data_IF_237873450831
#
_entry.id   IF_237873450831
#
_cell.length_a   1.000
_cell.length_b   1.000
_cell.length_c   1.000
_cell.angle_alpha   90.00
_cell.angle_beta   90.00
_cell.angle_gamma   90.00
#
_symmetry.space_group_name_H-M   'P 1'
#
loop_
_entity.id
_entity.type
_entity.pdbx_description
1 polymer ?
#
# COMPACT_ATOMS: atom_id res chain seq x y z
N UNK A 1 -5.24 22.95 -17.63
CA UNK A 1 -5.28 22.62 -16.30
C UNK A 1 -6.53 22.13 -15.88
N UNK A 2 -8.08 22.49 -16.42
CA UNK A 2 -9.41 22.12 -16.22
C UNK A 2 -9.52 21.22 -16.89
N UNK A 3 -8.75 20.10 -17.87
CA UNK A 3 -9.17 18.86 -18.61
C UNK A 3 -8.29 17.74 -17.41
N UNK A 4 -7.10 18.53 -17.39
CA UNK A 4 -6.43 17.41 -16.11
C UNK A 4 -7.39 16.79 -15.13
N UNK A 5 -7.60 18.14 -13.97
CA UNK A 5 -8.58 18.11 -13.09
C UNK A 5 -9.71 17.46 -13.03
N UNK A 6 -10.90 17.34 -14.36
CA UNK A 6 -11.64 16.47 -14.40
C UNK A 6 -11.49 15.15 -14.69
N UNK A 7 -10.43 14.98 -15.09
CA UNK A 7 -9.92 13.42 -15.47
C UNK A 7 -9.54 12.71 -13.55
N UNK A 8 -9.37 13.69 -13.21
CA UNK A 8 -8.54 13.05 -11.30
C UNK A 8 -9.73 12.59 -10.94
N UNK A 9 -10.91 13.69 -11.07
CA UNK A 9 -12.51 14.04 -10.70
C UNK A 9 -12.81 12.66 -10.93
N UNK A 10 -13.04 12.07 -12.26
CA UNK A 10 -13.73 11.51 -13.21
C UNK A 10 -13.48 9.51 -12.31
N UNK A 11 -11.70 10.05 -12.54
CA UNK A 11 -11.10 8.43 -12.06
C UNK A 11 -11.33 8.17 -10.68
N UNK A 12 -11.89 9.37 -9.37
CA UNK A 12 -11.55 9.48 -8.26
C UNK A 12 -13.09 8.99 -7.88
N UNK A 13 -14.17 9.29 -9.04
CA UNK A 13 -15.85 8.73 -8.81
C UNK A 13 -16.09 7.50 -9.46
N UNK A 14 -15.30 6.73 -10.32
CA UNK A 14 -14.88 5.78 -10.92
C UNK A 14 -14.54 4.83 -10.10
N UNK A 15 -13.81 4.89 -9.36
CA UNK A 15 -12.89 4.60 -8.74
C UNK A 15 -13.77 4.11 -7.06
N UNK A 16 -14.05 5.18 -6.15
CA UNK A 16 -15.38 4.96 -5.58
C UNK A 16 -16.45 4.40 -5.57
N UNK A 17 -17.29 4.64 -6.91
CA UNK A 17 -18.49 3.76 -7.31
C UNK A 17 -18.25 2.56 -7.18
N UNK A 18 -16.78 1.69 -7.73
CA UNK A 18 -16.15 0.55 -7.78
C UNK A 18 -16.05 -0.02 -6.58
N UNK A 19 -15.70 0.59 -5.37
CA UNK A 19 -15.28 0.17 -4.47
C UNK A 19 -16.38 0.49 -3.48
N UNK A 20 -17.19 0.98 -3.47
CA UNK A 20 -18.43 0.61 -2.74
C UNK A 20 -19.32 -0.16 -3.64
N UNK A 21 -19.38 -0.31 -4.07
CA UNK A 21 -20.50 -1.28 -5.48
C UNK A 21 -19.97 -2.69 -4.86
N UNK A 22 -18.30 -3.19 -4.55
CA UNK A 22 -17.91 -4.09 -4.20
C UNK A 22 -17.82 -4.46 -2.77
N UNK A 23 -19.11 -4.42 -1.67
CA UNK A 23 -18.96 -4.73 -0.12
C UNK A 23 -18.44 -6.06 -0.15
N UNK A 24 -18.00 -7.29 -1.12
CA UNK A 24 -17.31 -8.22 -0.39
C UNK A 24 -15.84 -7.85 0.00
N UNK A 25 -15.20 -7.16 -1.22
CA UNK A 25 -14.60 -6.32 -0.82
C UNK A 25 -13.53 -5.57 0.08
N UNK A 26 -14.94 -4.80 0.35
CA UNK A 26 -14.48 -3.99 1.44
C UNK A 26 -14.52 -4.62 2.76
N UNK A 27 -15.51 -5.68 3.02
CA UNK A 27 -15.95 -6.58 4.44
C UNK A 27 -13.91 -7.75 4.38
N UNK A 28 -13.65 -7.76 3.32
CA UNK A 28 -12.83 -8.87 3.05
C UNK A 28 -10.64 -8.01 3.38
N UNK A 29 -10.89 -6.92 3.06
CA UNK A 29 -9.93 -5.89 3.42
C UNK A 29 -10.11 -6.03 4.66
N UNK A 30 -11.09 -5.57 5.71
CA UNK A 30 -10.89 -5.28 6.89
C UNK A 30 -11.09 -6.73 7.96
N UNK A 31 -11.51 -7.75 7.17
CA UNK A 31 -11.89 -8.91 8.22
C UNK A 31 -9.77 -9.81 8.24
N UNK A 32 -9.10 -9.65 7.53
CA UNK A 32 -7.63 -9.80 7.75
C UNK A 32 -7.79 -9.24 8.60
N UNK A 33 -6.87 -7.49 9.08
CA UNK A 33 -6.16 -7.19 9.93
C UNK A 33 -7.19 -6.91 11.31
N UNK A 34 -8.33 -7.37 11.57
CA UNK A 34 -9.00 -7.68 12.48
C UNK A 34 -8.85 -8.82 13.08
N UNK A 35 -8.74 -10.08 12.07
CA UNK A 35 -8.28 -11.37 12.71
C UNK A 35 -7.19 -11.11 13.25
N UNK A 36 -6.21 -10.60 12.88
CA UNK A 36 -5.16 -10.43 13.51
C UNK A 36 -5.33 -9.56 14.78
N UNK A 37 -5.50 -8.60 14.68
CA UNK A 37 -5.84 -7.33 16.06
C UNK A 37 -6.28 -8.67 17.12
N UNK A 38 -7.69 -9.27 16.93
CA UNK A 38 -8.46 -9.89 17.67
C UNK A 38 -7.65 -11.32 17.91
N UNK A 39 -7.50 -11.83 17.25
CA UNK A 39 -6.80 -13.51 18.22
C UNK A 39 -5.36 -13.53 17.95
N UNK A 40 -4.48 -12.58 17.15
CA UNK A 40 -3.19 -12.86 17.06
C UNK A 40 -2.38 -11.86 18.55
N UNK A 41 -3.19 -10.70 18.22
CA UNK A 41 -2.78 -9.73 19.67
C UNK A 41 -3.39 -10.08 21.01
N UNK A 42 -4.65 -10.70 21.32
CA UNK A 42 -5.04 -11.10 22.36
C UNK A 42 -4.13 -12.80 22.97
N UNK A 43 -3.54 -13.19 22.10
CA UNK A 43 -2.80 -14.59 22.25
C UNK A 43 -1.62 -14.45 22.53
N UNK A 44 -1.34 -13.03 21.65
CA UNK A 44 0.62 -12.87 22.77
C UNK A 44 0.52 -11.54 23.31
N UNK A 45 -0.99 -11.42 23.58
CA UNK A 45 -0.60 -10.47 25.24
C UNK A 45 0.09 -10.72 26.27
N UNK A 46 0.33 -12.16 26.77
CA UNK A 46 0.95 -12.48 28.11
C UNK A 46 2.32 -12.92 27.50
N UNK A 47 2.69 -13.08 26.30
CA UNK A 47 3.89 -13.47 26.00
C UNK A 47 4.95 -12.44 25.19
N UNK A 48 4.31 -11.25 24.68
CA UNK A 48 5.14 -9.65 24.59
C UNK A 48 4.64 -8.89 24.92
N UNK A 49 5.44 -8.75 26.00
CA UNK A 49 5.43 -7.14 27.07
C UNK A 49 6.63 -5.92 26.06
N UNK A 50 6.33 -5.41 25.64
CA UNK A 50 7.32 -4.50 24.73
C UNK A 50 7.27 -3.36 25.82
N UNK A 51 8.44 -3.28 26.39
CA UNK A 51 9.62 -2.01 26.63
C UNK A 51 8.84 -0.83 26.02
N UNK A 52 9.32 0.46 26.88
CA UNK A 52 8.82 1.47 26.51
C UNK A 52 9.62 1.93 25.53
N UNK A 53 9.43 2.13 24.26
CA UNK A 53 9.96 2.50 23.02
C UNK A 53 9.01 3.99 22.46
N UNK A 54 10.20 5.19 21.81
CA UNK A 54 9.37 5.86 20.93
C UNK A 54 8.75 5.03 19.93
N UNK A 55 7.77 5.98 19.63
CA UNK A 55 7.12 7.15 20.17
C UNK A 55 6.77 6.75 21.74
N UNK A 56 6.12 5.60 22.18
CA UNK A 56 5.38 5.85 23.34
C UNK A 56 6.14 6.41 24.67
N UNK A 57 5.54 6.75 24.87
CA UNK A 57 6.16 7.62 26.90
C UNK A 57 5.50 6.97 28.16
N UNK A 58 4.83 5.60 27.44
CA UNK A 58 4.49 4.81 28.73
C UNK A 58 4.51 3.09 27.61
N UNK A 59 4.65 1.97 29.09
CA UNK A 59 4.40 0.80 28.90
C UNK A 59 2.66 0.54 27.83
N UNK A 60 2.99 0.11 26.51
CA UNK A 60 1.99 -0.18 25.81
C UNK A 60 1.97 -1.84 25.70
N UNK A 61 0.48 -2.25 25.21
CA UNK A 61 0.55 -3.75 24.91
C UNK A 61 0.33 -3.57 23.81
N UNK A 62 0.87 -5.53 23.35
CA UNK A 62 1.31 -5.22 22.09
C UNK A 62 0.32 -5.13 20.98
N UNK A 63 -0.98 -5.05 21.40
CA UNK A 63 -2.04 -4.42 20.87
C UNK A 63 -2.32 -3.21 20.37
N UNK A 64 -1.58 -2.31 20.50
CA UNK A 64 -1.54 -1.10 20.65
C UNK A 64 0.08 -0.96 19.75
N UNK A 65 0.77 -1.70 19.88
CA UNK A 65 2.00 -1.96 19.14
C UNK A 65 1.54 -2.13 17.67
N UNK A 66 0.58 -3.16 17.81
CA UNK A 66 0.41 -3.89 16.05
C UNK A 66 -0.02 -3.06 15.68
N UNK A 67 -0.95 -1.90 15.64
CA UNK A 67 -2.08 -1.50 14.98
C UNK A 67 -1.81 -0.32 14.27
N UNK A 68 -0.68 -0.04 14.12
CA UNK A 68 0.00 0.84 12.91
C UNK A 68 -0.27 -0.08 12.11
N UNK A 69 0.97 -1.45 12.35
CA UNK A 69 1.37 -2.61 11.16
C UNK A 69 0.20 -2.98 10.29
N UNK A 70 -0.92 -2.83 11.51
CA UNK A 70 -2.23 -3.79 10.26
C UNK A 70 -2.72 -2.85 9.53
N UNK A 71 -2.96 -0.94 9.78
CA UNK A 71 -2.94 -0.34 8.92
C UNK A 71 -2.03 -0.30 7.62
N UNK A 72 -0.69 -0.25 8.11
CA UNK A 72 0.31 -0.67 6.72
C UNK A 72 -0.46 -1.77 5.82
N UNK A 73 -0.82 -3.17 6.60
CA UNK A 73 -1.00 -4.41 5.78
C UNK A 73 -2.29 -3.69 4.93
N UNK A 74 -3.39 -2.70 5.45
CA UNK A 74 -4.60 -2.27 4.36
C UNK A 74 -3.85 -1.49 3.56
N UNK A 75 -2.83 -0.70 3.63
CA UNK A 75 -2.26 0.05 2.46
C UNK A 75 -1.71 -0.89 1.63
N UNK A 76 -1.04 -2.46 1.88
CA UNK A 76 0.06 -2.63 1.11
C UNK A 76 -1.47 -3.78 0.58
N UNK A 77 -2.17 -4.58 0.48
CA UNK A 77 -3.31 -5.00 0.46
C UNK A 77 -3.99 -4.01 -0.85
N UNK A 78 -4.45 -3.35 -0.64
CA UNK A 78 -5.73 -2.30 -1.54
C UNK A 78 -4.40 -1.32 -2.23
N UNK A 79 -2.70 -1.38 -1.69
CA UNK A 79 -2.36 -0.75 -2.86
C UNK A 79 -1.56 -1.84 -4.20
N UNK A 80 -1.61 -3.06 -3.34
CA UNK A 80 -1.52 -4.03 -4.55
C UNK A 80 -2.54 -4.67 -5.31
N UNK A 81 -3.95 -4.57 -4.64
CA UNK A 81 -5.14 -4.76 -5.53
C UNK A 81 -5.66 -3.69 -6.55
N UNK A 82 -5.18 -2.53 -6.26
CA UNK A 82 -5.51 -1.43 -7.21
C UNK A 82 -5.22 -1.27 -8.38
N UNK A 83 -3.39 -1.92 -8.60
CA UNK A 83 -2.85 -2.42 -9.62
C UNK A 83 -3.39 -3.55 -10.61
N UNK A 84 -4.09 -4.77 -9.83
CA UNK A 84 -4.79 -5.70 -10.69
C UNK A 84 -5.37 -5.11 -11.77
N UNK A 85 -6.04 -4.12 -11.60
CA UNK A 85 -7.33 -2.99 -12.36
C UNK A 85 -6.39 -2.79 -14.13
N UNK A 86 -5.48 -2.52 -13.29
CA UNK A 86 -4.37 -2.14 -15.02
C UNK A 86 -3.96 -3.57 -15.81
N UNK A 87 -3.37 -4.36 -14.91
CA UNK A 87 -3.62 -5.50 -16.29
C UNK A 87 -4.57 -6.27 -16.50
N UNK A 88 -5.72 -6.36 -15.99
CA UNK A 88 -7.21 -6.32 -16.48
C UNK A 88 -7.45 -5.67 -17.45
N UNK A 89 -7.24 -4.12 -17.97
CA UNK A 89 -7.39 -3.31 -18.45
C UNK A 89 -6.29 -3.84 -19.65
N UNK A 90 -4.80 -4.31 -19.50
CA UNK A 90 -4.32 -4.40 -20.78
C UNK A 90 -4.67 -5.87 -21.28
N UNK A 91 -5.46 -7.23 -20.43
CA UNK A 91 -5.67 -8.06 -20.64
C UNK A 91 -6.80 -7.81 -21.88
N UNK A 92 -7.59 -7.18 -21.59
CA UNK A 92 -9.06 -6.58 -22.17
C UNK A 92 -8.28 -6.42 -23.14
N UNK A 93 -7.50 -5.50 -23.23
CA UNK A 93 -6.77 -4.53 -24.79
C UNK A 93 -7.99 -3.02 -24.52
N UNK A 94 -8.17 -2.65 -23.67
CA UNK A 94 -9.20 -1.49 -23.03
C UNK A 94 -8.02 -0.03 -22.84
N UNK A 95 -7.17 -1.02 -22.80
CA UNK A 95 -5.91 -0.06 -22.03
C UNK A 95 -5.56 1.17 -23.75
N UNK A 96 -5.60 0.70 -24.92
CA UNK A 96 -5.25 1.35 -25.94
C UNK A 96 -6.17 2.78 -25.66
N UNK A 97 -7.62 2.67 -25.05
CA UNK A 97 -8.29 3.63 -24.80
C UNK A 97 -7.98 4.67 -23.69
N UNK A 98 -7.20 4.29 -22.86
CA UNK A 98 -6.77 5.22 -21.87
C UNK A 98 -5.14 5.66 -22.89
N UNK A 99 -4.40 4.78 -23.37
CA UNK A 99 -3.54 5.99 -24.43
C UNK A 99 -3.90 6.57 -25.38
N UNK A 100 -5.45 6.57 -25.91
CA UNK A 100 -5.83 7.52 -26.88
C UNK A 100 -6.49 8.48 -26.02
N UNK A 101 -6.36 8.82 -25.04
CA UNK A 101 -6.72 10.20 -24.12
C UNK A 101 -6.15 11.40 -24.45
N UNK A 102 -6.34 12.59 -24.55
CA UNK A 102 -5.34 13.37 -24.94
C UNK A 102 -4.42 13.92 -23.19
N UNK A 103 -4.15 13.27 -22.36
CA UNK A 103 -3.75 13.36 -21.50
C UNK A 103 -2.05 12.79 -21.42
N UNK A 104 -0.94 13.00 -20.65
CA UNK A 104 -0.15 12.48 -20.59
C UNK A 104 -0.29 11.21 -19.44
N UNK A 105 0.83 10.09 -19.75
CA UNK A 105 0.50 8.73 -19.27
C UNK A 105 0.82 8.95 -17.74
N UNK A 106 1.80 9.43 -16.99
CA UNK A 106 2.35 10.34 -15.92
C UNK A 106 1.06 10.28 -15.33
N UNK A 107 0.48 11.32 -16.06
CA UNK A 107 -0.87 12.04 -15.18
C UNK A 107 -1.96 11.10 -15.16
N UNK A 108 -2.33 10.27 -15.77
CA UNK A 108 -3.33 8.63 -15.68
C UNK A 108 -2.73 7.69 -14.74
N UNK A 109 -1.75 7.58 -14.44
CA UNK A 109 -1.20 6.45 -13.52
C UNK A 109 -1.62 7.33 -12.36
N UNK A 110 -0.67 8.83 -11.95
CA UNK A 110 -0.93 9.65 -10.91
C UNK A 110 -2.16 9.62 -10.22
N UNK A 111 -3.22 9.79 -11.20
CA UNK A 111 -4.81 10.25 -10.99
C UNK A 111 -5.10 8.53 -9.83
N UNK A 112 -4.71 7.65 -10.97
CA UNK A 112 -5.33 5.95 -10.36
C UNK A 112 -4.49 5.84 -8.88
N UNK A 113 -3.27 6.02 -9.04
CA UNK A 113 -2.16 5.83 -7.36
C UNK A 113 -3.28 6.86 -6.29
N UNK A 114 -3.72 8.30 -7.00
CA UNK A 114 -4.54 9.12 -6.00
C UNK A 114 -6.14 8.24 -5.18
N UNK A 115 -6.44 8.03 -6.11
CA UNK A 115 -7.57 7.20 -6.16
C UNK A 115 -7.82 6.32 -5.65
N UNK A 116 -6.67 5.03 -5.62
CA UNK A 116 -6.15 4.09 -4.71
C UNK A 116 -5.86 4.29 -3.51
N UNK A 117 -4.81 5.02 -3.37
CA UNK A 117 -4.98 5.76 -2.09
C UNK A 117 -5.68 6.45 -1.41
N UNK A 118 -6.51 7.23 -2.00
CA UNK A 118 -7.97 7.53 -1.27
C UNK A 118 -8.88 6.61 -0.81
N UNK A 119 -9.02 5.58 -1.47
CA UNK A 119 -9.80 4.34 -0.96
C UNK A 119 -8.98 3.69 0.27
N UNK A 120 -7.64 3.28 0.28
CA UNK A 120 -6.96 3.36 1.56
C UNK A 120 -7.22 3.47 2.56
N UNK A 121 -6.88 4.99 2.26
CA UNK A 121 -6.89 6.03 3.57
C UNK A 121 -8.33 5.45 4.13
N UNK A 122 -9.83 5.63 3.34
CA UNK A 122 -10.96 5.48 3.89
C UNK A 122 -11.02 4.16 4.78
N UNK A 123 -10.57 3.05 4.25
CA UNK A 123 -10.08 1.65 5.02
C UNK A 123 -9.12 1.98 6.29
N UNK A 124 -8.21 2.32 6.10
CA UNK A 124 -7.17 2.25 7.56
C UNK A 124 -8.49 3.23 8.48
N UNK A 125 -8.97 4.41 8.09
CA UNK A 125 -9.76 5.35 9.10
C UNK A 125 -10.88 3.46 9.37
N UNK A 126 -11.47 3.35 8.67
CA UNK A 126 -12.62 2.54 9.27
C UNK A 126 -11.88 1.18 10.06
N UNK A 127 -10.59 1.01 9.94
CA UNK A 127 -10.38 0.29 11.10
C UNK A 127 -9.76 0.58 12.15
N UNK A 128 -9.33 2.35 12.29
CA UNK A 128 -8.86 2.99 13.28
C UNK A 128 -9.66 3.26 14.51
N UNK A 129 -11.29 3.50 13.48
CA UNK A 129 -12.37 3.72 14.02
C UNK A 129 -12.80 2.19 14.84
N UNK A 130 -13.23 1.24 14.14
CA UNK A 130 -13.52 -0.61 15.12
C UNK A 130 -11.94 -0.28 16.11
N UNK A 131 -10.50 -0.39 15.97
CA UNK A 131 -9.53 -0.43 17.45
C UNK A 131 -10.06 0.77 18.17
N UNK A 132 -10.40 1.97 18.13
CA UNK A 132 -10.69 2.84 18.78
C UNK A 132 -11.70 2.22 19.98
N UNK A 133 -12.87 1.70 18.99
CA UNK A 133 -14.63 1.11 19.71
C UNK A 133 -13.73 0.08 20.75
N UNK A 134 -12.82 -0.90 20.11
CA UNK A 134 -12.52 -2.06 21.19
C UNK A 134 -11.30 -1.89 22.06
N UNK A 135 -11.22 -0.27 22.25
CA UNK A 135 -10.32 0.55 23.81
C UNK A 135 -8.97 1.19 23.13
N UNK A 136 -8.26 0.54 22.07
CA UNK A 136 -7.16 1.29 21.72
C UNK A 136 -7.05 2.72 21.17
N UNK A 137 -7.05 3.60 21.85
CA UNK A 137 -7.28 5.10 21.52
C UNK A 137 -5.98 5.62 21.36
N UNK A 138 -5.98 6.76 20.07
CA UNK A 138 -4.68 7.37 19.65
C UNK A 138 -5.04 8.87 20.37
N UNK A 139 -4.18 9.84 20.21
CA UNK A 139 -4.39 11.09 20.23
C UNK A 139 -4.94 11.43 19.69
N UNK A 140 -6.50 12.79 20.11
CA UNK A 140 -6.94 13.44 18.84
C UNK A 140 -6.38 13.66 17.67
N UNK A 141 -5.39 14.40 17.94
CA UNK A 141 -4.70 15.17 17.11
C UNK A 141 -3.72 14.33 16.27
N UNK A 142 -3.89 12.87 16.67
CA UNK A 142 -2.66 11.88 16.13
C UNK A 142 -3.67 11.25 14.37
N UNK A 143 -5.35 11.45 14.84
CA UNK A 143 -6.02 10.72 13.70
C UNK A 143 -6.07 11.48 12.69
N UNK A 144 -5.41 13.20 12.64
CA UNK A 144 -5.19 13.97 11.77
C UNK A 144 -3.95 14.09 11.37
N UNK A 145 -2.93 14.12 12.05
CA UNK A 145 -1.45 14.43 11.72
C UNK A 145 -1.08 12.96 10.43
N UNK A 146 -1.70 11.79 11.04
CA UNK A 146 -1.32 10.70 10.55
C UNK A 146 -2.10 10.45 8.48
N UNK A 147 -3.67 11.64 8.70
CA UNK A 147 -3.90 11.50 7.08
C UNK A 147 -2.46 11.52 5.85
N UNK A 148 -1.98 12.32 5.88
CA UNK A 148 -0.93 12.86 4.95
C UNK A 148 -0.18 11.61 5.09
N UNK A 149 0.00 11.15 6.38
CA UNK A 149 1.46 10.11 6.12
C UNK A 149 0.64 8.76 5.23
N UNK A 150 -0.67 8.26 5.92
CA UNK A 150 -1.84 7.44 5.05
C UNK A 150 -1.38 7.74 3.63
N UNK A 151 -1.92 8.71 3.06
CA UNK A 151 -2.05 9.00 1.54
C UNK A 151 -0.38 8.96 0.87
N UNK A 152 0.65 9.24 1.68
CA UNK A 152 2.19 9.22 1.44
C UNK A 152 2.18 7.55 1.14
N UNK A 153 2.24 6.91 2.17
CA UNK A 153 2.23 5.10 2.27
C UNK A 153 1.25 4.37 1.09
N UNK A 154 0.07 5.10 1.01
CA UNK A 154 -0.51 4.55 0.44
C UNK A 154 -0.08 4.56 -1.21
N UNK A 155 0.75 5.62 -1.50
CA UNK A 155 0.93 5.99 -2.64
C UNK A 155 2.13 5.45 -3.30
N UNK A 156 2.93 5.29 -1.67
CA UNK A 156 4.48 3.98 -2.02
C UNK A 156 3.96 2.90 -2.50
N UNK A 157 3.45 2.23 -1.56
CA UNK A 157 2.79 0.76 -1.77
C UNK A 157 1.92 0.89 -3.17
N UNK A 158 0.58 1.36 -3.78
CA UNK A 158 0.34 1.62 -4.96
C UNK A 158 1.15 1.66 -6.47
N UNK A 159 2.37 2.87 -5.76
CA UNK A 159 3.78 2.66 -7.45
C UNK A 159 4.32 1.40 -7.20
N UNK A 160 4.47 0.71 -6.55
CA UNK A 160 4.78 -0.46 -6.08
C UNK A 160 3.84 -1.36 -6.86
N UNK A 161 2.65 -1.61 -6.86
CA UNK A 161 2.14 -2.23 -7.49
C UNK A 161 1.87 -2.17 -8.93
N UNK A 162 1.96 -1.15 -9.44
CA UNK A 162 1.80 -0.53 -10.64
C UNK A 162 2.96 -0.88 -11.02
N UNK A 163 3.92 -0.67 -10.96
CA UNK A 163 5.66 -1.05 -11.52
C UNK A 163 5.60 -2.79 -11.17
N UNK A 164 5.17 -3.44 -10.58
CA UNK A 164 5.21 -4.52 -10.63
C UNK A 164 4.29 -5.06 -12.13
N UNK A 165 2.98 -4.58 -12.07
CA UNK A 165 2.25 -4.74 -13.10
C UNK A 165 2.53 -4.39 -13.99
N UNK A 166 3.46 -3.38 -14.49
CA UNK A 166 4.08 -2.99 -15.52
C UNK A 166 5.02 -4.37 -16.24
N UNK A 167 5.88 -4.75 -15.69
CA UNK A 167 6.37 -6.42 -15.34
C UNK A 167 5.13 -7.45 -16.51
N UNK A 168 4.25 -7.68 -15.79
CA UNK A 168 3.39 -9.14 -15.71
C UNK A 168 2.20 -8.77 -16.44
N UNK A 169 2.51 -9.97 -17.63
CA UNK A 169 1.19 -9.39 -18.27
C UNK A 169 -0.22 -10.22 -18.53
N UNK A 170 -0.03 -11.57 -17.33
CA UNK A 170 -1.14 -12.59 -17.34
C UNK A 170 -1.66 -11.96 -16.10
N UNK A 171 -3.19 -12.00 -15.98
CA UNK A 171 -3.88 -11.55 -14.25
C UNK A 171 -3.63 -12.85 -12.96
N UNK A 172 -3.39 -14.36 -13.46
CA UNK A 172 -3.63 -14.99 -13.02
C UNK A 172 -1.54 -15.43 -12.41
N UNK A 173 -0.63 -14.81 -13.46
CA UNK A 173 0.96 -14.32 -12.21
C UNK A 173 0.94 -13.54 -11.95
N UNK A 174 0.06 -12.15 -11.87
CA UNK A 174 0.49 -11.62 -11.35
C UNK A 174 -0.20 -11.41 -9.60
N UNK A 175 -1.43 -12.53 -10.00
CA UNK A 175 -2.18 -12.49 -8.28
C UNK A 175 -0.96 -13.49 -7.73
N UNK A 176 -0.30 -14.40 -8.03
CA UNK A 176 0.80 -15.52 -7.36
C UNK A 176 1.54 -14.53 -6.63
N UNK A 177 2.44 -13.30 -7.94
CA UNK A 177 3.56 -12.64 -7.83
C UNK A 177 2.88 -11.22 -6.36
N UNK A 178 2.47 -10.97 -6.65
CA UNK A 178 1.57 -10.30 -5.42
C UNK A 178 1.58 -10.18 -3.94
N UNK A 179 1.30 -11.81 -4.19
CA UNK A 179 1.27 -12.33 -2.57
C UNK A 179 2.60 -12.68 -2.05
N UNK A 180 3.51 -13.08 -2.63
CA UNK A 180 5.02 -13.59 -2.95
C UNK A 180 5.62 -12.63 -2.60
N UNK A 181 5.27 -11.27 -2.69
CA UNK A 181 5.76 -9.52 -2.84
C UNK A 181 5.12 -9.38 -1.18
N UNK A 182 3.82 -9.35 -1.13
CA UNK A 182 2.79 -8.82 0.03
C UNK A 182 3.41 -9.49 1.53
N UNK A 183 3.44 -10.87 1.37
CA UNK A 183 3.98 -11.32 2.57
C UNK A 183 5.54 -11.06 3.14
N UNK A 184 6.76 -11.22 2.42
CA UNK A 184 7.72 -10.77 2.80
C UNK A 184 7.58 -9.34 2.57
N UNK A 185 7.58 -8.77 2.64
CA UNK A 185 7.31 -6.96 3.12
C UNK A 185 6.84 -7.02 4.04
N UNK A 186 5.51 -7.55 4.29
CA UNK A 186 4.85 -6.98 5.78
C UNK A 186 5.81 -7.75 6.88
N UNK A 187 6.13 -8.85 7.08
CA UNK A 187 6.23 -10.12 8.01
C UNK A 187 7.70 -10.20 8.14
N UNK A 188 8.85 -9.53 6.76
CA UNK A 188 10.11 -8.81 7.20
C UNK A 188 10.26 -7.00 7.31
N UNK A 189 9.09 -6.49 8.33
CA UNK A 189 9.20 -5.20 8.22
C UNK A 189 9.02 -5.25 9.77
N UNK A 190 9.01 -3.58 10.70
CA UNK A 190 8.51 -3.46 11.88
C UNK A 190 6.60 -3.32 12.03
N UNK A 191 6.54 -4.08 11.47
CA UNK A 191 4.48 -4.20 11.48
C UNK A 191 4.07 -4.75 12.47
N UNK A 192 4.82 -6.24 12.91
CA UNK A 192 4.28 -6.75 13.45
C UNK A 192 5.34 -7.13 14.93
N UNK A 193 6.81 -6.77 14.84
CA UNK A 193 7.70 -6.25 16.09
C UNK A 193 8.64 -4.97 15.91
N UNK A 194 9.15 -4.58 16.88
CA UNK A 194 9.91 -3.56 16.70
C UNK A 194 11.51 -3.91 16.46
N UNK A 195 12.16 -3.09 15.70
CA UNK A 195 13.36 -3.36 15.12
C UNK A 195 14.28 -4.15 15.70
N UNK A 196 14.63 -3.21 17.60
CA UNK A 196 15.23 -4.11 18.27
C UNK A 196 15.25 -5.47 18.78
N UNK A 197 14.24 -5.99 18.47
CA UNK A 197 13.49 -7.33 18.88
C UNK A 197 14.10 -8.29 17.59
N UNK A 198 14.09 -8.08 16.14
CA UNK A 198 14.69 -8.22 15.43
C UNK A 198 16.24 -8.10 15.55
N UNK A 199 17.27 -7.48 16.19
CA UNK A 199 18.32 -7.34 16.38
C UNK A 199 18.89 -8.74 17.35
N UNK A 200 17.87 -8.65 18.39
CA UNK A 200 18.56 -9.93 19.48
C UNK A 200 18.52 -11.09 18.68
N UNK A 201 17.42 -11.31 17.69
CA UNK A 201 17.07 -12.75 17.59
C UNK A 201 18.19 -13.18 16.42
N UNK A 202 18.79 -12.10 15.12
CA UNK A 202 19.71 -12.17 14.05
C UNK A 202 19.61 -10.80 13.74
N UNK A 203 21.41 -10.50 13.90
CA UNK A 203 21.42 -8.68 12.66
C UNK A 203 21.60 -9.20 11.56
N UNK A 204 21.39 -9.89 10.84
CA UNK A 204 21.01 -10.13 9.24
C UNK A 204 19.43 -9.95 9.29
N UNK A 205 18.42 -10.47 10.16
CA UNK A 205 16.92 -10.16 9.92
C UNK A 205 16.86 -8.95 10.49
N UNK A 206 17.61 -7.88 11.33
CA UNK A 206 17.69 -6.32 11.47
C UNK A 206 17.50 -5.68 10.10
N UNK A 207 19.19 -6.18 9.53
CA UNK A 207 19.33 -5.36 8.45
C UNK A 207 18.35 -5.12 7.02
N UNK A 208 17.42 -6.61 6.64
CA UNK A 208 17.14 -7.11 5.60
C UNK A 208 15.41 -6.20 6.22
N UNK A 209 14.98 -6.46 7.96
CA UNK A 209 13.72 -5.87 7.95
C UNK A 209 13.68 -4.01 8.08
N UNK A 210 15.36 -3.38 8.21
CA UNK A 210 15.61 -2.25 7.96
C UNK A 210 15.52 -1.69 6.90
N UNK A 211 16.33 -2.53 5.81
CA UNK A 211 15.80 -2.28 4.55
C UNK A 211 14.58 -2.18 3.28
N UNK A 212 13.74 -2.77 4.76
CA UNK A 212 12.75 -2.85 3.75
C UNK A 212 12.27 -1.18 4.33
N UNK A 213 11.40 -1.28 2.37
CA UNK A 213 10.62 0.65 2.56
C UNK A 213 9.39 0.22 3.26
N UNK A 214 8.58 -0.57 3.07
CA UNK A 214 7.39 -0.51 4.24
C UNK A 214 7.67 -0.83 5.66
N UNK A 215 8.89 -1.13 6.20
CA UNK A 215 9.15 -1.04 7.58
C UNK A 215 9.21 0.98 8.10
N UNK A 216 9.88 1.60 6.84
CA UNK A 216 9.53 3.32 6.73
C UNK A 216 8.16 3.65 7.11
N UNK A 217 7.53 3.19 6.00
CA UNK A 217 6.05 3.31 5.95
C UNK A 217 5.40 3.21 7.16
N UNK A 218 5.66 1.60 7.61
CA UNK A 218 4.41 1.70 8.71
C UNK A 218 5.25 2.32 10.16
N UNK A 219 6.48 2.83 10.23
CA UNK A 219 7.08 3.59 11.28
C UNK A 219 6.61 4.94 10.85
N UNK A 220 6.10 6.03 10.08
CA UNK A 220 5.87 6.76 9.79
C UNK A 220 4.43 7.17 9.91
N UNK A 221 3.51 6.11 9.99
CA UNK A 221 2.32 6.16 10.09
C UNK A 221 2.32 5.76 11.86
N UNK A 222 3.09 4.78 12.41
CA UNK A 222 3.12 4.98 14.10
C UNK A 222 3.43 6.46 14.67
N UNK A 223 4.47 7.25 14.12
CA UNK A 223 4.93 8.12 14.58
C UNK A 223 3.62 9.11 14.50
N UNK A 224 3.06 8.81 13.39
CA UNK A 224 2.11 10.53 12.92
C UNK A 224 1.31 10.25 14.08
N UNK A 225 0.50 8.82 14.38
CA UNK A 225 -0.42 8.52 15.54
C UNK A 225 -0.25 9.06 16.74
N UNK A 226 1.13 9.23 16.74
CA UNK A 226 1.34 10.21 17.93
C UNK A 226 1.47 11.50 18.27
N UNK A 227 1.33 11.65 17.04
CA UNK A 227 1.83 13.43 16.58
C UNK A 227 3.94 13.93 16.68
N UNK A 228 3.94 12.77 16.52
CA UNK A 228 5.60 13.03 16.34
C UNK A 228 5.99 12.88 15.17
N UNK A 229 6.62 13.50 14.13
CA UNK A 229 7.15 13.41 12.71
C UNK A 229 8.27 12.37 12.84
N UNK A 230 8.54 11.37 12.36
CA UNK A 230 9.67 10.52 11.66
C UNK A 230 10.16 11.22 10.19
N UNK A 231 11.53 12.69 10.30
CA UNK A 231 11.44 13.08 8.92
C UNK A 231 12.09 11.51 8.49
N UNK A 232 13.17 10.80 8.67
CA UNK A 232 13.79 9.54 8.27
C UNK A 232 12.74 8.88 7.66
N UNK A 233 12.05 8.12 7.99
CA UNK A 233 10.83 7.56 7.53
C UNK A 233 10.23 7.85 6.66
N UNK A 234 9.55 9.40 6.72
CA UNK A 234 9.02 9.85 6.13
C UNK A 234 10.03 10.33 4.56
N UNK A 235 11.28 10.50 4.64
CA UNK A 235 12.03 10.57 3.55
C UNK A 235 12.25 9.33 2.57
N UNK A 236 12.42 8.24 3.27
CA UNK A 236 12.36 6.64 2.53
C UNK A 236 10.99 6.85 2.08
N UNK A 237 10.45 6.81 2.82
CA UNK A 237 9.23 6.36 2.16
C UNK A 237 8.77 7.14 1.01
N UNK A 238 8.60 8.91 0.62
CA UNK A 238 8.87 9.57 -0.33
C UNK A 238 10.04 8.71 -1.61
N UNK A 239 11.18 8.89 -0.90
CA UNK A 239 11.99 8.45 -1.78
C UNK A 239 11.77 6.73 -2.24
N UNK A 240 11.57 6.00 -1.75
CA UNK A 240 10.93 4.53 -2.33
C UNK A 240 9.63 4.82 -3.28
N UNK A 241 9.12 5.64 -2.63
CA UNK A 241 7.21 6.33 -3.90
C UNK A 241 7.92 6.87 -5.30
N UNK A 242 8.82 7.71 -5.21
CA UNK A 242 9.28 8.37 -6.50
C UNK A 242 10.08 7.45 -7.56
N UNK A 243 10.74 6.20 -6.64
CA UNK A 243 11.81 4.93 -6.95
C UNK A 243 10.67 4.08 -7.91
N UNK A 244 9.37 3.82 -7.02
CA UNK A 244 8.74 2.94 -7.86
C UNK A 244 8.03 3.37 -8.72
N UNK A 245 7.17 5.03 -8.76
CA UNK A 245 6.68 5.59 -9.46
C UNK A 245 7.14 5.64 -10.44
N UNK A 246 8.79 5.73 -10.94
CA UNK A 246 9.81 6.06 -11.96
C UNK A 246 10.08 4.89 -12.28
N UNK A 247 10.23 3.50 -11.94
CA UNK A 247 9.98 1.67 -12.60
C UNK A 247 8.67 1.55 -12.57
N UNK A 248 7.88 1.99 -12.51
CA UNK A 248 6.17 2.16 -13.25
C UNK A 248 6.13 2.98 -14.68
N UNK A 249 6.79 4.01 -14.72
CA UNK A 249 6.39 5.05 -15.85
C UNK A 249 7.53 4.13 -16.66
N UNK A 250 8.80 3.99 -16.35
CA UNK A 250 9.34 2.94 -17.43
C UNK A 250 8.67 1.51 -18.00
N UNK A 251 8.44 1.01 -17.41
CA UNK A 251 7.43 -0.04 -17.46
C UNK A 251 6.02 0.12 -18.43
N UNK A 252 6.10 1.09 -18.05
CA UNK A 252 4.32 1.46 -19.10
C UNK A 252 4.54 2.13 -20.56
N UNK A 253 5.61 1.99 -20.64
CA UNK A 253 5.97 2.73 -22.17
C UNK A 253 5.93 1.84 -23.54
N UNK A 254 5.04 2.20 -24.57
CA UNK A 254 4.24 1.22 -25.32
C UNK A 254 5.04 1.33 -26.88
N UNK A 255 6.38 2.03 -26.90
CA UNK A 255 7.15 1.75 -27.71
C UNK A 255 7.44 0.61 -27.54
N UNK A 256 7.64 -0.11 -25.97
CA UNK A 256 8.39 -1.50 -26.50
C UNK A 256 7.12 -2.92 -26.50
N UNK A 257 5.71 -2.30 -26.51
CA UNK A 257 4.54 -3.52 -26.11
C UNK A 257 4.40 -3.70 -27.93
N UNK A 258 4.48 -2.85 -28.85
CA UNK A 258 3.74 -2.56 -30.25
C UNK A 258 4.76 -3.40 -31.60
N UNK A 259 6.42 -3.43 -31.00
CA UNK A 259 7.37 -3.43 -32.05
C UNK A 259 7.06 -5.37 -32.02
N UNK A 260 6.91 -6.03 -31.25
CA UNK A 260 6.37 -7.43 -30.75
C UNK A 260 5.56 -8.28 -31.67
N UNK A 261 4.08 -7.25 -31.46
CA UNK A 261 3.20 -8.38 -32.84
C UNK A 261 3.57 -7.86 -34.21
N UNK A 262 3.99 -7.34 -34.50
CA UNK A 262 4.14 -7.31 -36.09
C UNK A 262 5.55 -8.45 -36.84
N UNK A 263 5.97 -9.15 -35.99
CA UNK A 263 6.71 -10.51 -36.06
C UNK A 263 6.22 -11.38 -36.33
N UNK A 264 4.70 -11.70 -36.27
CA UNK A 264 4.11 -13.09 -36.34
C UNK A 264 3.10 -12.93 -37.37
N UNK A 265 3.10 -12.02 -38.46
CA UNK A 265 2.68 -12.62 -39.59
C UNK A 265 2.06 -13.98 -40.29
N UNK A 266 0.85 -14.53 -40.29
CA UNK A 266 0.95 -16.05 -40.87
C UNK A 266 1.95 -15.85 -42.07
N UNK A 267 3.14 -17.22 -42.20
CA UNK A 267 3.29 -17.56 -43.64
C UNK A 267 2.06 -18.64 -44.23
N UNK A 268 2.24 -17.91 -45.33
CA UNK A 268 1.25 -17.91 -45.83
C UNK A 268 1.71 -19.56 -46.75
N UNK A 269 0.50 -20.35 -46.83
CA UNK A 269 0.16 -21.00 -48.05
C UNK A 269 -0.53 -21.92 -47.65
#
# INVERSE_FOLDING_TARGET
MKHALSALISICQREGLRFFGQTGRLVAALVRPLIWLFVFAAGFRAALGLSITPPYETYITFETYIVPGLVGMILLFNGMQSSLSLVMDRELGTMRLLLTAPLPRWWLLTCKLIAGALMSVLQAYAFLAIAAVYGIRFPALGYLTVAPVLLLAAFMVGALGIALSSTIKQLENFAGVMNFVIFPMFFLSSALYPLWKMAEASALLHDICAANPFTHAVEAVRFALYVQPNWFALGVTVAAGLVFMGIALWGYDPGRGMVRQKAGGPAGS
#
